data_IF_961521528732
#
_entry.id   IF_961521528732
#
_cell.length_a   1.000
_cell.length_b   1.000
_cell.length_c   1.000
_cell.angle_alpha   90.00
_cell.angle_beta   90.00
_cell.angle_gamma   90.00
#
_symmetry.space_group_name_H-M   'P 1'
#
loop_
_entity.id
_entity.type
_entity.pdbx_description
1 polymer ?
#
# COMPACT_ATOMS: atom_id res chain seq x y z
N UNK A 1 -31.79 -35.07 -33.85
CA UNK A 1 -30.83 -35.07 -34.35
C UNK A 1 -29.57 -34.19 -33.81
N UNK A 2 -28.77 -34.28 -33.00
CA UNK A 2 -27.22 -34.08 -33.27
C UNK A 2 -26.26 -34.39 -32.35
N UNK A 3 -25.60 -35.29 -32.81
CA UNK A 3 -24.10 -35.83 -31.88
C UNK A 3 -23.40 -35.08 -31.76
N UNK A 4 -23.39 -34.79 -30.22
CA UNK A 4 -21.96 -34.34 -29.69
C UNK A 4 -20.60 -35.10 -29.75
N UNK A 5 -19.67 -35.28 -30.58
CA UNK A 5 -18.72 -35.78 -30.17
C UNK A 5 -17.77 -34.84 -29.63
N UNK A 6 -17.14 -35.90 -28.31
CA UNK A 6 -16.07 -35.31 -27.61
C UNK A 6 -14.82 -35.69 -28.00
N UNK A 7 -14.22 -34.74 -28.22
CA UNK A 7 -12.73 -34.86 -28.59
C UNK A 7 -12.09 -35.45 -27.56
N UNK A 8 -11.48 -36.76 -26.83
CA UNK A 8 -10.46 -36.34 -25.54
C UNK A 8 -9.31 -35.56 -25.75
N UNK A 9 -9.30 -35.00 -24.45
CA UNK A 9 -7.55 -34.43 -24.18
C UNK A 9 -6.97 -35.22 -24.66
N UNK A 10 -5.72 -33.99 -25.44
CA UNK A 10 -4.58 -34.72 -25.45
C UNK A 10 -3.78 -34.22 -24.11
N UNK A 11 -3.45 -35.23 -23.48
CA UNK A 11 -2.30 -35.33 -22.66
C UNK A 11 -0.93 -35.16 -23.73
N UNK A 12 -0.52 -33.82 -23.33
CA UNK A 12 0.80 -33.59 -23.90
C UNK A 12 1.70 -34.14 -22.50
N UNK A 13 2.24 -34.79 -22.77
CA UNK A 13 3.39 -35.94 -21.99
C UNK A 13 4.46 -34.78 -21.99
N UNK A 14 4.85 -34.18 -20.83
CA UNK A 14 6.36 -33.23 -20.96
C UNK A 14 7.00 -34.46 -21.43
N UNK A 15 7.93 -33.70 -22.92
CA UNK A 15 9.18 -34.33 -23.48
C UNK A 15 10.22 -34.45 -22.34
N UNK A 16 10.71 -35.83 -21.75
CA UNK A 16 11.70 -36.20 -20.57
C UNK A 16 13.14 -35.72 -21.09
N UNK A 17 12.97 -34.85 -21.79
CA UNK A 17 14.85 -34.26 -22.40
C UNK A 17 14.66 -32.45 -21.90
N UNK A 18 13.19 -31.84 -21.60
CA UNK A 18 13.89 -30.52 -21.05
C UNK A 18 13.63 -29.56 -19.70
N UNK A 19 13.38 -30.66 -19.23
CA UNK A 19 14.18 -30.12 -17.57
C UNK A 19 15.76 -30.40 -17.07
N UNK A 20 16.66 -30.62 -17.69
CA UNK A 20 17.65 -30.35 -17.11
C UNK A 20 17.62 -29.25 -15.52
N UNK A 21 16.80 -29.39 -14.88
CA UNK A 21 17.08 -27.90 -13.53
C UNK A 21 18.06 -28.59 -12.97
N UNK A 22 18.94 -26.85 -13.25
CA UNK A 22 20.55 -26.84 -13.05
C UNK A 22 20.69 -26.98 -11.42
N UNK A 23 21.58 -27.58 -10.82
CA UNK A 23 21.49 -27.80 -9.69
C UNK A 23 21.60 -26.12 -9.11
N UNK A 24 20.68 -25.86 -8.52
CA UNK A 24 21.10 -24.62 -7.57
C UNK A 24 22.21 -24.47 -6.94
N UNK A 25 23.22 -23.00 -7.13
CA UNK A 25 24.43 -22.74 -6.99
C UNK A 25 24.43 -22.41 -5.48
N UNK A 26 24.61 -23.44 -4.61
CA UNK A 26 24.80 -23.03 -3.28
C UNK A 26 25.14 -21.49 -2.87
N UNK A 27 24.55 -21.15 -2.06
CA UNK A 27 25.00 -19.43 -1.51
C UNK A 27 24.90 -19.87 0.14
N UNK A 28 25.48 -19.06 0.56
CA UNK A 28 25.99 -19.08 2.31
C UNK A 28 24.83 -18.88 3.17
N UNK A 29 22.88 -18.49 2.63
CA UNK A 29 21.77 -17.91 3.13
C UNK A 29 21.69 -19.39 2.58
N UNK A 30 21.72 -20.54 1.88
CA UNK A 30 21.45 -21.66 1.97
C UNK A 30 21.49 -22.74 3.34
N UNK A 31 22.16 -21.98 4.29
CA UNK A 31 23.09 -22.71 5.43
C UNK A 31 22.42 -22.07 6.36
N UNK A 32 21.80 -22.71 7.97
CA UNK A 32 21.56 -21.78 8.87
C UNK A 32 22.51 -21.40 9.93
N UNK A 33 21.81 -19.99 10.05
CA UNK A 33 22.57 -19.20 11.34
C UNK A 33 23.29 -19.81 12.16
N UNK A 34 24.53 -19.89 12.21
CA UNK A 34 25.19 -20.60 13.97
C UNK A 34 26.15 -19.63 14.37
N UNK A 35 26.74 -20.13 15.42
CA UNK A 35 27.75 -18.88 15.97
C UNK A 35 29.15 -19.34 14.96
N UNK A 36 29.11 -20.38 14.82
CA UNK A 36 30.57 -20.64 13.83
C UNK A 36 30.66 -19.93 12.29
N UNK A 37 29.27 -19.56 12.14
CA UNK A 37 29.16 -19.01 10.34
C UNK A 37 28.66 -18.03 10.52
N UNK A 38 28.07 -17.03 11.70
CA UNK A 38 27.44 -15.63 11.42
C UNK A 38 27.92 -14.71 10.82
N UNK A 39 28.99 -14.85 10.86
CA UNK A 39 29.75 -13.15 9.93
C UNK A 39 29.88 -13.96 8.81
N UNK A 40 29.86 -15.09 8.12
CA UNK A 40 29.77 -14.94 6.55
C UNK A 40 28.33 -14.70 5.76
N UNK A 41 27.50 -14.46 6.55
CA UNK A 41 26.18 -14.14 6.43
C UNK A 41 25.83 -12.84 6.35
N UNK A 42 26.86 -11.88 7.27
CA UNK A 42 27.21 -10.51 6.79
C UNK A 42 27.79 -9.80 5.88
N UNK A 43 27.05 -8.78 5.32
CA UNK A 43 27.36 -8.11 4.27
C UNK A 43 28.33 -6.80 4.92
N UNK A 44 29.69 -7.15 4.94
CA UNK A 44 30.53 -6.30 5.16
C UNK A 44 30.66 -5.40 4.69
N UNK A 45 29.79 -4.71 3.51
CA UNK A 45 30.29 -3.86 2.58
C UNK A 45 29.66 -2.33 2.97
N UNK A 46 27.22 -2.86 3.31
CA UNK A 46 26.72 -2.07 3.74
C UNK A 46 26.86 -1.79 5.61
N UNK A 47 27.41 -3.39 6.53
CA UNK A 47 26.78 -3.12 7.82
C UNK A 47 27.74 -2.37 8.53
N UNK A 48 28.78 -2.15 8.19
CA UNK A 48 29.84 -0.69 8.72
C UNK A 48 29.56 0.44 8.32
N UNK A 49 28.71 0.63 7.56
CA UNK A 49 28.12 2.21 6.82
C UNK A 49 27.10 2.34 7.69
N UNK A 50 25.78 1.45 7.59
CA UNK A 50 24.81 1.55 8.65
C UNK A 50 25.15 1.80 9.70
N UNK A 51 26.03 1.35 10.54
CA UNK A 51 26.58 1.12 12.04
C UNK A 51 27.21 2.50 12.30
N UNK A 52 28.37 2.90 11.62
CA UNK A 52 29.59 3.76 11.95
C UNK A 52 28.53 5.57 11.73
N UNK A 53 28.00 5.79 10.85
CA UNK A 53 26.93 6.79 9.98
C UNK A 53 26.21 7.26 11.21
N UNK A 54 25.24 6.65 11.48
CA UNK A 54 24.48 7.29 12.97
C UNK A 54 25.08 7.24 14.03
N UNK A 55 26.61 6.53 14.44
CA UNK A 55 27.07 6.32 15.62
C UNK A 55 27.93 7.82 15.83
N UNK A 56 28.40 7.65 14.15
CA UNK A 56 29.31 9.49 14.56
C UNK A 56 28.36 10.81 14.03
N UNK A 57 27.18 10.44 13.85
CA UNK A 57 26.31 11.68 13.99
C UNK A 57 25.63 11.68 15.42
N UNK A 58 25.41 10.47 16.28
CA UNK A 58 25.05 10.88 17.51
C UNK A 58 25.91 11.24 18.16
N UNK A 59 27.60 11.09 18.47
CA UNK A 59 28.34 11.32 18.70
C UNK A 59 29.02 12.95 18.32
N UNK A 60 28.29 13.49 17.19
CA UNK A 60 28.38 14.90 16.95
C UNK A 60 27.18 15.70 17.68
N UNK A 61 26.17 15.13 18.03
CA UNK A 61 25.08 15.40 18.79
C UNK A 61 25.64 15.76 19.94
N UNK A 62 26.83 15.15 20.28
CA UNK A 62 26.86 15.14 21.94
C UNK A 62 28.06 16.17 22.18
N UNK A 63 28.68 16.31 20.76
CA UNK A 63 29.98 17.11 21.23
C UNK A 63 30.22 17.88 20.17
N UNK A 64 29.24 18.36 19.53
CA UNK A 64 29.62 19.75 18.21
C UNK A 64 28.28 20.32 18.88
N UNK A 65 28.71 21.53 18.92
CA UNK A 65 27.42 22.72 19.16
C UNK A 65 26.95 22.86 17.85
N UNK A 66 25.03 23.05 17.54
CA UNK A 66 25.25 23.14 16.12
C UNK A 66 24.10 24.85 16.16
N UNK A 67 25.39 25.10 15.14
CA UNK A 67 25.34 26.61 14.21
C UNK A 67 24.02 26.72 13.71
N UNK A 68 22.69 27.75 13.44
CA UNK A 68 21.44 27.98 13.16
C UNK A 68 21.85 27.87 11.27
N UNK A 69 23.35 28.06 10.95
CA UNK A 69 23.54 27.94 9.31
C UNK A 69 23.34 27.03 8.86
N UNK A 70 24.27 25.93 9.79
CA UNK A 70 24.65 24.82 9.42
C UNK A 70 22.90 23.72 9.81
N UNK A 71 21.95 23.88 10.93
CA UNK A 71 20.75 23.38 10.86
C UNK A 71 19.85 23.68 9.37
N UNK A 72 19.60 25.16 9.37
CA UNK A 72 19.22 25.29 7.89
C UNK A 72 19.73 24.18 6.73
N UNK A 73 20.74 24.55 6.82
CA UNK A 73 21.58 23.73 5.45
C UNK A 73 21.19 22.63 5.67
N UNK A 74 21.19 21.56 6.93
CA UNK A 74 21.09 20.56 7.07
C UNK A 74 19.84 19.92 6.61
N UNK A 75 18.63 20.54 7.14
CA UNK A 75 17.17 20.44 6.62
C UNK A 75 17.23 21.00 5.06
N UNK A 76 18.06 21.99 3.90
CA UNK A 76 17.64 21.81 2.78
C UNK A 76 17.92 20.67 2.58
N UNK A 77 19.53 20.27 2.60
CA UNK A 77 20.35 19.64 2.07
C UNK A 77 19.36 17.91 2.13
N UNK A 78 18.84 17.33 3.45
CA UNK A 78 17.91 16.28 3.75
C UNK A 78 16.60 16.66 3.04
N UNK A 79 16.00 17.56 2.10
CA UNK A 79 15.02 17.63 1.09
C UNK A 79 15.69 17.59 -0.50
N UNK A 80 16.96 18.11 -0.36
CA UNK A 80 17.47 17.93 -1.83
C UNK A 80 17.74 16.58 -2.08
N UNK A 81 18.55 15.75 -0.87
CA UNK A 81 18.96 14.57 -1.78
C UNK A 81 17.76 13.32 -1.37
N UNK A 82 17.08 13.49 -0.05
CA UNK A 82 15.35 12.71 -0.42
C UNK A 82 14.76 12.85 -1.86
N UNK A 83 14.45 13.95 -2.15
CA UNK A 83 13.67 14.39 -3.50
C UNK A 83 14.31 13.93 -4.84
N UNK A 84 15.90 13.87 -3.91
CA UNK A 84 16.69 13.32 -5.57
C UNK A 84 16.09 11.60 -5.50
N UNK A 85 15.97 10.79 -4.50
CA UNK A 85 15.61 9.82 -4.42
C UNK A 85 14.34 9.21 -4.87
N UNK A 86 13.55 10.17 -4.36
CA UNK A 86 11.65 10.07 -4.67
C UNK A 86 11.29 10.53 -6.09
N UNK A 87 11.85 11.94 -6.35
CA UNK A 87 11.82 12.19 -8.15
C UNK A 87 12.69 11.45 -8.80
N UNK A 88 13.20 11.61 -8.47
CA UNK A 88 14.72 10.40 -9.57
C UNK A 88 14.21 8.90 -9.60
N UNK A 89 15.40 8.72 -8.78
CA UNK A 89 15.76 6.90 -8.66
C UNK A 89 13.92 6.23 -8.75
N UNK A 90 12.99 6.47 -7.48
CA UNK A 90 11.95 6.21 -7.91
C UNK A 90 10.97 6.37 -8.86
N UNK A 91 10.25 7.79 -9.06
CA UNK A 91 9.12 8.04 -10.03
C UNK A 91 9.29 8.07 -11.54
N UNK A 92 11.12 9.23 -11.62
CA UNK A 92 11.59 8.67 -13.08
C UNK A 92 12.17 7.67 -13.64
N UNK A 93 12.78 7.10 -12.97
CA UNK A 93 14.40 5.63 -13.37
C UNK A 93 13.01 4.26 -13.15
N UNK A 94 12.78 4.72 -11.95
CA UNK A 94 11.86 2.99 -11.90
C UNK A 94 10.52 2.92 -12.42
N UNK A 95 9.67 4.12 -12.24
CA UNK A 95 8.08 3.62 -12.78
C UNK A 95 8.23 4.54 -13.78
N UNK A 96 9.02 5.38 -14.87
CA UNK A 96 8.83 6.25 -15.66
C UNK A 96 7.44 7.07 -15.60
N UNK A 97 7.30 7.59 -14.73
CA UNK A 97 6.10 8.06 -14.48
C UNK A 97 6.02 9.42 -14.96
N UNK A 98 6.89 10.13 -15.58
CA UNK A 98 7.04 11.06 -16.15
C UNK A 98 8.37 11.15 -16.64
N UNK A 99 8.67 12.40 -17.91
CA UNK A 99 9.89 12.87 -18.24
C UNK A 99 10.09 14.16 -18.08
N UNK A 100 11.99 13.97 -17.54
CA UNK A 100 12.68 15.75 -17.37
C UNK A 100 13.50 15.86 -18.68
N UNK A 101 13.95 17.00 -17.98
CA UNK A 101 14.90 17.71 -19.16
C UNK A 101 16.34 17.11 -18.46
N UNK A 102 17.26 16.95 -19.46
CA UNK A 102 18.40 16.77 -19.36
C UNK A 102 19.39 17.52 -18.25
N UNK A 103 19.03 19.19 -17.87
CA UNK A 103 19.52 19.57 -17.18
C UNK A 103 19.31 19.01 -15.64
N UNK A 104 17.87 18.80 -15.77
CA UNK A 104 16.94 18.63 -14.23
C UNK A 104 17.47 16.87 -13.96
N UNK A 105 17.92 15.68 -15.18
CA UNK A 105 18.38 14.82 -14.68
C UNK A 105 19.48 14.56 -14.24
N UNK A 106 20.21 15.91 -14.82
CA UNK A 106 21.88 15.40 -14.19
C UNK A 106 21.92 16.54 -12.63
N UNK A 107 20.90 17.13 -12.30
CA UNK A 107 20.55 17.37 -11.20
C UNK A 107 19.80 16.32 -10.47
N UNK A 108 19.28 16.21 -10.65
CA UNK A 108 18.79 14.42 -10.11
C UNK A 108 19.72 13.40 -9.63
N UNK A 109 20.44 13.41 -10.55
CA UNK A 109 21.41 12.08 -10.51
C UNK A 109 22.38 12.43 -9.23
N UNK A 110 23.01 13.94 -9.25
CA UNK A 110 23.68 14.53 -8.01
C UNK A 110 23.26 14.63 -6.62
N UNK A 111 22.07 15.11 -6.64
CA UNK A 111 21.30 15.49 -5.95
C UNK A 111 20.83 13.67 -4.90
N UNK A 112 20.25 12.54 -6.00
CA UNK A 112 20.33 11.54 -5.38
C UNK A 112 21.52 10.69 -4.71
N UNK A 113 22.48 10.84 -5.34
CA UNK A 113 24.07 10.58 -4.73
C UNK A 113 24.57 11.30 -3.40
N UNK A 114 23.44 11.86 -3.21
CA UNK A 114 23.76 12.88 -1.76
C UNK A 114 22.87 11.66 -0.71
N UNK A 115 22.11 10.93 -1.35
CA UNK A 115 21.55 9.67 -0.44
C UNK A 115 22.61 8.88 0.50
N UNK A 116 23.13 8.70 -0.86
CA UNK A 116 23.98 7.31 -0.36
C UNK A 116 23.27 6.13 0.18
N UNK A 117 22.26 5.93 -1.08
CA UNK A 117 21.36 4.71 -1.24
C UNK A 117 21.49 3.69 -2.45
N UNK A 118 22.91 3.85 -3.10
CA UNK A 118 23.18 3.30 -4.18
C UNK A 118 23.03 3.74 -5.30
N UNK A 119 23.47 3.22 -6.91
CA UNK A 119 23.44 3.72 -7.71
C UNK A 119 22.06 3.72 -8.57
N UNK A 120 21.71 4.65 -8.93
CA UNK A 120 20.11 4.39 -9.83
C UNK A 120 20.07 3.09 -10.58
N UNK A 121 21.18 2.66 -10.87
CA UNK A 121 20.56 0.54 -11.64
C UNK A 121 20.27 0.08 -10.80
N UNK A 122 21.38 0.27 -9.51
CA UNK A 122 21.13 -0.84 -9.03
C UNK A 122 19.64 -0.98 -7.82
N UNK A 123 19.79 0.76 -6.85
CA UNK A 123 18.18 0.54 -6.71
C UNK A 123 17.49 0.33 -7.65
N UNK A 124 17.47 0.83 -8.91
CA UNK A 124 16.18 0.69 -9.74
C UNK A 124 15.11 -1.31 -9.97
N UNK A 125 16.89 -1.31 -10.20
CA UNK A 125 16.68 -2.96 -10.40
C UNK A 125 15.99 -3.56 -9.31
N UNK A 126 16.37 -3.58 -7.78
CA UNK A 126 15.57 -3.79 -7.17
C UNK A 126 14.47 -3.52 -6.68
N UNK A 127 13.92 -2.25 -6.80
CA UNK A 127 12.33 -1.55 -6.69
C UNK A 127 11.73 -2.15 -7.63
N UNK A 128 12.13 -2.28 -8.40
CA UNK A 128 11.50 -3.04 -10.00
C UNK A 128 11.17 -4.04 -9.47
N UNK A 129 12.05 -4.89 -8.89
CA UNK A 129 12.10 -6.99 -8.25
C UNK A 129 11.35 -6.85 -7.28
N UNK A 130 11.31 -5.68 -6.40
CA UNK A 130 10.14 -5.38 -4.97
C UNK A 130 8.86 -5.56 -5.96
N UNK A 131 8.31 -4.58 -6.37
CA UNK A 131 6.78 -4.11 -7.03
C UNK A 131 6.51 -5.63 -8.13
N UNK A 132 7.24 -6.39 -8.74
CA UNK A 132 7.02 -7.51 -9.72
C UNK A 132 6.64 -8.61 -8.54
N UNK A 133 7.59 -8.69 -7.54
CA UNK A 133 7.50 -9.84 -6.74
C UNK A 133 6.92 -9.42 -5.26
N UNK A 134 6.27 -8.78 -5.05
CA UNK A 134 5.86 -7.96 -3.49
C UNK A 134 5.38 -9.32 -2.73
N UNK A 135 6.09 -9.43 -1.57
CA UNK A 135 5.33 -10.03 -0.51
C UNK A 135 5.72 -11.67 -0.87
N UNK A 136 6.69 -11.79 -1.60
CA UNK A 136 7.28 -13.39 -2.13
C UNK A 136 9.06 -13.50 -1.62
N UNK A 137 9.38 -14.80 -1.72
CA UNK A 137 10.85 -14.54 -1.21
C UNK A 137 11.47 -14.07 -2.78
N UNK A 138 11.09 -13.48 -3.48
CA UNK A 138 11.89 -13.22 -4.64
C UNK A 138 11.70 -11.68 -5.09
N UNK A 139 11.12 -11.00 -3.35
CA UNK A 139 11.57 -9.61 -3.17
C UNK A 139 12.37 -9.53 -2.09
N UNK A 140 13.16 -8.59 -2.59
CA UNK A 140 14.77 -7.86 -2.29
C UNK A 140 14.47 -7.87 -0.37
N UNK A 141 13.21 -6.80 -0.24
CA UNK A 141 13.01 -6.41 1.16
C UNK A 141 11.68 -6.85 1.60
N UNK A 142 11.05 -7.96 1.42
CA UNK A 142 10.08 -9.25 1.75
C UNK A 142 9.84 -8.46 3.37
N UNK A 143 8.44 -7.70 3.42
CA UNK A 143 7.76 -7.35 4.43
C UNK A 143 7.07 -9.03 5.72
N UNK A 144 6.85 -9.93 5.06
CA UNK A 144 6.63 -10.92 5.78
C UNK A 144 8.16 -11.76 6.05
N UNK A 145 9.25 -11.57 5.78
CA UNK A 145 10.24 -11.62 6.83
C UNK A 145 11.09 -10.90 7.96
N UNK A 146 9.91 -9.90 8.54
CA UNK A 146 9.69 -9.20 9.57
C UNK A 146 9.67 -8.30 9.32
N UNK A 147 9.76 -6.86 10.02
CA UNK A 147 9.54 -5.22 10.26
C UNK A 147 10.85 -4.95 10.32
N UNK A 148 11.98 -5.32 11.10
CA UNK A 148 13.49 -5.50 11.18
C UNK A 148 14.17 -5.84 10.14
N UNK A 149 13.58 -7.07 9.49
CA UNK A 149 14.22 -7.39 7.94
C UNK A 149 14.34 -6.71 7.07
N UNK A 150 12.56 -6.21 6.75
CA UNK A 150 12.28 -5.14 5.78
C UNK A 150 12.55 -3.45 5.75
N UNK A 151 13.25 -3.11 7.20
CA UNK A 151 13.34 -1.75 7.64
C UNK A 151 15.06 -1.72 7.20
N UNK A 152 16.20 -2.67 7.41
CA UNK A 152 17.45 -2.95 7.71
C UNK A 152 18.01 -3.92 7.66
N UNK A 153 17.54 -5.64 8.02
CA UNK A 153 18.27 -6.50 7.83
C UNK A 153 18.61 -7.22 6.58
N UNK A 154 17.46 -7.11 5.51
CA UNK A 154 18.14 -7.15 3.75
C UNK A 154 19.32 -6.83 3.48
N UNK A 155 19.77 -5.40 4.12
CA UNK A 155 21.02 -4.71 3.80
C UNK A 155 21.82 -5.05 4.52
N UNK A 156 21.59 -5.81 5.89
CA UNK A 156 22.98 -5.92 6.57
C UNK A 156 23.31 -7.41 6.22
N UNK A 157 22.09 -8.19 6.04
CA UNK A 157 22.28 -9.67 5.10
C UNK A 157 22.69 -10.16 4.05
N UNK A 158 23.61 -11.00 3.81
CA UNK A 158 23.85 -11.23 2.58
C UNK A 158 23.04 -11.44 1.41
N UNK A 159 22.59 -10.88 0.64
CA UNK A 159 21.21 -11.41 -0.36
C UNK A 159 21.86 -12.50 -1.05
N UNK A 160 20.91 -13.13 -2.03
CA UNK A 160 21.05 -14.49 -2.33
C UNK A 160 20.93 -13.82 -3.97
N UNK A 161 21.83 -13.52 -4.79
CA UNK A 161 21.53 -13.03 -5.98
C UNK A 161 20.83 -13.91 -7.29
N UNK A 162 20.45 -14.87 -6.84
CA UNK A 162 19.72 -16.14 -7.32
C UNK A 162 17.97 -16.52 -7.25
N UNK A 163 18.29 -15.92 -5.84
CA UNK A 163 16.90 -15.80 -5.04
C UNK A 163 16.06 -14.77 -5.44
N UNK A 164 16.56 -13.38 -5.57
CA UNK A 164 16.20 -12.58 -6.10
C UNK A 164 15.61 -12.55 -7.22
N UNK A 165 14.33 -11.65 -7.28
CA UNK A 165 13.24 -11.40 -8.24
C UNK A 165 14.61 -10.95 -9.80
N UNK A 166 14.28 -10.75 -10.72
CA UNK A 166 14.77 -10.17 -12.03
C UNK A 166 13.60 -9.35 -12.73
N UNK A 167 13.78 -7.92 -12.12
CA UNK A 167 12.99 -6.98 -13.47
C UNK A 167 14.28 -6.52 -14.70
N UNK A 168 13.14 -6.09 -15.73
CA UNK A 168 13.80 -5.49 -16.58
C UNK A 168 14.55 -4.34 -16.54
N UNK A 169 15.72 -4.07 -17.12
CA UNK A 169 16.59 -2.64 -16.61
C UNK A 169 17.47 -2.40 -18.04
N UNK A 170 17.03 -2.85 -19.17
CA UNK A 170 17.20 -2.61 -20.55
C UNK A 170 17.56 -1.47 -21.00
N UNK A 171 16.55 -0.43 -20.25
CA UNK A 171 16.77 1.06 -20.39
C UNK A 171 17.19 1.67 -19.91
N UNK A 172 18.01 1.23 -18.52
CA UNK A 172 19.18 1.81 -17.79
C UNK A 172 20.36 1.29 -18.37
N UNK A 173 20.61 -0.19 -18.83
CA UNK A 173 22.17 -0.22 -19.87
C UNK A 173 22.02 0.75 -20.73
N UNK A 174 20.41 0.83 -21.30
CA UNK A 174 20.76 2.01 -22.66
C UNK A 174 21.48 3.36 -22.73
N UNK A 175 20.84 3.29 -21.28
CA UNK A 175 21.17 5.36 -20.86
C UNK A 175 22.81 5.31 -20.52
N UNK A 176 23.64 6.14 -21.14
CA UNK A 176 24.93 6.39 -20.99
C UNK A 176 25.26 7.05 -19.84
N UNK A 177 24.29 8.02 -19.49
CA UNK A 177 24.57 8.98 -18.47
C UNK A 177 24.29 7.82 -16.96
N UNK A 178 23.45 7.13 -17.42
CA UNK A 178 23.12 6.01 -15.75
C UNK A 178 24.21 5.05 -15.58
N UNK A 179 24.87 4.90 -16.95
CA UNK A 179 25.46 4.17 -16.74
C UNK A 179 27.44 4.67 -16.16
N UNK A 180 27.29 5.71 -16.97
CA UNK A 180 28.00 6.65 -16.33
C UNK A 180 28.06 6.96 -14.65
N UNK A 181 26.70 7.27 -13.98
CA UNK A 181 26.67 7.26 -12.60
C UNK A 181 27.23 5.82 -12.20
N UNK A 182 26.19 5.24 -12.67
CA UNK A 182 26.57 3.56 -11.99
C UNK A 182 28.00 3.15 -11.85
N UNK A 183 29.20 3.70 -12.69
CA UNK A 183 30.29 3.58 -12.60
C UNK A 183 30.98 4.03 -11.89
N UNK A 184 30.86 5.28 -11.69
CA UNK A 184 31.26 6.00 -10.65
C UNK A 184 30.84 6.56 -9.47
N UNK A 185 29.72 5.79 -9.03
CA UNK A 185 28.64 6.30 -8.02
C UNK A 185 29.28 6.32 -6.69
N UNK A 186 30.37 5.45 -6.40
CA UNK A 186 31.16 5.72 -5.38
C UNK A 186 31.82 7.16 -4.78
N UNK A 187 32.22 7.70 -6.03
CA UNK A 187 33.06 8.94 -6.01
C UNK A 187 32.18 9.78 -5.90
N UNK A 188 30.61 9.93 -7.08
CA UNK A 188 29.55 10.61 -6.52
C UNK A 188 28.83 10.69 -4.63
N UNK A 189 28.78 9.57 -4.24
CA UNK A 189 28.25 9.42 -2.88
C UNK A 189 29.30 10.08 -2.02
N UNK A 190 30.55 10.04 -2.30
CA UNK A 190 31.70 10.75 -1.13
C UNK A 190 31.70 12.36 -1.34
N UNK A 191 31.21 12.79 -3.00
CA UNK A 191 31.60 14.01 -2.65
C UNK A 191 30.02 15.00 -2.79
N UNK A 192 28.72 14.42 -3.10
CA UNK A 192 28.06 14.88 -2.77
C UNK A 192 27.38 14.24 -1.65
N UNK A 193 27.58 13.17 -0.80
CA UNK A 193 26.93 12.49 0.53
C UNK A 193 27.87 13.57 1.56
N UNK A 194 29.26 13.86 1.13
CA UNK A 194 30.18 13.65 2.45
C UNK A 194 30.82 15.14 2.38
N UNK A 195 31.67 15.33 1.26
CA UNK A 195 32.29 16.72 1.05
C UNK A 195 31.41 17.86 0.81
N UNK A 196 30.37 17.96 -0.23
CA UNK A 196 29.84 19.09 -0.44
C UNK A 196 29.05 19.60 0.89
N UNK A 197 28.48 18.32 1.54
CA UNK A 197 27.63 19.39 2.55
C UNK A 197 28.50 19.90 4.18
N UNK A 198 29.59 19.33 4.16
CA UNK A 198 30.92 19.65 4.77
C UNK A 198 31.29 20.77 4.80
N UNK A 199 32.00 20.77 3.34
CA UNK A 199 32.61 22.03 2.69
C UNK A 199 31.23 23.42 1.99
N UNK A 200 30.57 22.92 2.48
CA UNK A 200 29.36 24.48 2.12
C UNK A 200 29.73 25.15 3.85
N UNK A 201 29.22 24.42 4.45
CA UNK A 201 28.84 24.81 6.17
C UNK A 201 30.40 25.65 6.10
N UNK A 202 31.99 24.55 6.73
CA UNK A 202 33.02 25.06 6.41
C UNK A 202 33.34 26.58 5.71
N UNK A 203 33.37 26.70 4.35
CA UNK A 203 33.87 27.75 3.62
C UNK A 203 32.56 28.88 3.95
N UNK A 204 31.27 28.82 3.95
CA UNK A 204 30.06 29.52 4.09
C UNK A 204 30.14 30.33 5.26
N UNK A 205 30.67 29.72 6.57
CA UNK A 205 30.38 30.00 8.19
C UNK A 205 31.15 29.69 8.99
N UNK A 206 32.34 29.02 8.39
CA UNK A 206 33.24 28.30 9.42
C UNK A 206 33.16 27.09 10.25
N UNK A 207 32.19 26.69 9.98
CA UNK A 207 31.11 25.50 10.53
C UNK A 207 31.73 23.76 10.04
N UNK A 208 33.28 23.71 9.87
CA UNK A 208 33.09 22.08 9.22
C UNK A 208 32.97 21.23 10.29
N UNK A 209 32.98 21.22 11.15
CA UNK A 209 32.74 20.18 11.48
C UNK A 209 30.98 20.07 12.56
N UNK A 210 30.47 20.93 12.24
CA UNK A 210 29.08 20.96 12.65
C UNK A 210 28.74 20.42 10.45
N UNK A 211 29.46 20.91 9.44
CA UNK A 211 28.80 20.14 8.60
C UNK A 211 28.70 18.91 8.60
N UNK A 212 30.14 18.40 9.15
CA UNK A 212 30.46 17.22 8.79
C UNK A 212 29.04 16.26 10.33
N UNK A 213 29.15 17.07 10.98
CA UNK A 213 28.17 15.96 12.29
C UNK A 213 26.40 15.98 11.92
N UNK A 214 26.03 17.27 11.27
CA UNK A 214 25.08 17.60 11.05
C UNK A 214 24.42 17.70 9.65
N UNK A 215 24.95 18.17 8.64
CA UNK A 215 24.71 18.22 7.10
C UNK A 215 24.94 16.85 6.45
N UNK A 216 26.04 15.98 7.16
CA UNK A 216 26.33 15.00 6.82
C UNK A 216 26.12 13.48 7.06
N UNK A 217 26.45 13.74 8.44
CA UNK A 217 26.23 12.14 9.17
C UNK A 217 25.05 11.86 9.59
N UNK A 218 24.35 12.70 10.58
CA UNK A 218 23.02 12.81 11.42
C UNK A 218 21.35 12.94 9.86
N UNK A 219 22.07 13.75 8.87
CA UNK A 219 21.00 14.05 7.94
C UNK A 219 21.39 13.21 6.87
N UNK A 220 22.61 12.13 6.49
CA UNK A 220 22.23 10.80 6.08
C UNK A 220 21.38 9.86 6.42
N UNK A 221 21.88 9.83 7.97
CA UNK A 221 20.61 8.87 8.91
C UNK A 221 19.60 9.22 8.75
N UNK A 222 19.17 10.51 8.92
CA UNK A 222 17.76 10.77 8.41
C UNK A 222 17.00 10.45 7.52
N UNK A 223 17.92 10.64 6.64
CA UNK A 223 17.34 10.28 5.47
C UNK A 223 17.25 8.52 4.79
N UNK A 224 18.26 7.88 5.43
CA UNK A 224 17.97 6.80 5.52
C UNK A 224 17.08 5.76 5.95
N UNK A 225 16.76 5.77 7.30
CA UNK A 225 15.36 5.76 8.06
C UNK A 225 14.29 6.31 7.35
N UNK A 226 14.03 7.58 6.99
CA UNK A 226 13.15 8.30 5.78
C UNK A 226 12.65 6.90 4.99
N UNK A 227 13.40 6.67 4.07
CA UNK A 227 13.43 5.46 3.19
C UNK A 227 13.07 4.17 3.74
N UNK A 228 13.65 3.60 4.16
CA UNK A 228 13.20 1.91 5.07
C UNK A 228 11.89 2.14 5.81
N UNK A 229 11.77 2.84 6.23
CA UNK A 229 10.06 3.23 6.57
C UNK A 229 9.68 3.09 5.59
N UNK A 230 9.54 3.24 4.20
CA UNK A 230 8.87 2.89 2.92
C UNK A 230 8.47 1.36 2.90
N UNK A 231 10.17 0.27 3.03
CA UNK A 231 9.55 -0.90 3.04
C UNK A 231 9.50 -1.36 4.19
N UNK A 232 9.45 -0.56 5.26
CA UNK A 232 8.97 -1.70 6.89
C UNK A 232 7.36 -1.09 6.91
N UNK A 233 7.48 0.20 8.11
CA UNK A 233 6.09 0.76 8.19
C UNK A 233 5.02 0.99 7.54
N UNK A 234 5.19 1.50 5.91
CA UNK A 234 4.42 1.27 4.67
C UNK A 234 3.69 0.10 4.63
N UNK A 235 4.41 -0.91 4.81
CA UNK A 235 4.10 -2.39 4.69
C UNK A 235 3.36 -2.71 5.91
N UNK A 236 3.16 -2.25 7.05
CA UNK A 236 2.62 -2.63 8.43
C UNK A 236 1.35 -1.94 8.96
N UNK A 237 1.44 -0.39 8.96
CA UNK A 237 1.13 0.57 9.62
C UNK A 237 -0.23 1.26 8.06
N UNK A 238 -0.69 1.26 8.54
CA UNK A 238 -2.27 2.61 7.48
C UNK A 238 -3.20 1.29 7.02
N UNK A 239 -4.11 1.85 5.97
CA UNK A 239 -4.86 1.58 5.25
C UNK A 239 -4.74 0.76 4.02
N UNK A 240 -5.39 -0.35 3.43
CA UNK A 240 -6.01 -0.49 2.21
C UNK A 240 -6.91 -0.16 1.54
N UNK A 241 -6.66 1.16 1.21
CA UNK A 241 -7.73 2.02 0.67
C UNK A 241 -8.11 1.37 -1.11
N UNK A 242 -7.11 0.44 -1.43
CA UNK A 242 -6.99 0.13 -2.90
C UNK A 242 -7.19 -1.35 -3.20
N UNK A 243 -6.16 -1.87 -2.55
CA UNK A 243 -5.97 -3.47 -2.77
C UNK A 243 -5.93 -3.54 -1.30
N UNK A 244 -6.05 -5.21 -0.90
CA UNK A 244 -5.55 -5.92 0.06
C UNK A 244 -5.36 -7.25 -0.03
N UNK A 245 -4.56 -7.36 -1.12
CA UNK A 245 -3.67 -8.73 -1.08
C UNK A 245 -2.44 -8.83 -0.91
N UNK A 246 -2.26 -7.50 -1.15
CA UNK A 246 -0.71 -7.34 -0.26
C UNK A 246 -0.29 -6.40 0.86
N UNK A 247 0.87 -6.67 1.41
CA UNK A 247 1.17 -5.60 2.46
C UNK A 247 1.35 -4.30 2.29
N UNK A 248 1.18 -3.59 1.70
CA UNK A 248 1.31 -2.44 0.94
C UNK A 248 0.53 -1.41 2.00
N UNK A 249 0.59 -0.21 2.69
CA UNK A 249 -0.42 0.46 3.22
C UNK A 249 -0.28 1.62 3.13
N UNK A 250 -1.11 2.78 2.86
CA UNK A 250 -1.35 4.11 3.42
C UNK A 250 -1.50 4.55 4.74
N UNK A 251 -0.36 5.63 5.17
CA UNK A 251 -0.44 5.61 6.28
C UNK A 251 0.48 7.62 6.24
N UNK A 252 -0.57 8.74 6.61
CA UNK A 252 0.08 9.60 6.73
C UNK A 252 1.14 9.83 7.52
N UNK A 253 1.75 9.42 8.78
CA UNK A 253 2.66 9.34 9.42
C UNK A 253 3.86 9.14 8.59
N UNK A 254 3.49 7.62 7.89
CA UNK A 254 4.76 7.04 7.41
C UNK A 254 5.23 8.47 6.04
N UNK A 255 3.98 8.64 5.12
CA UNK A 255 4.31 9.55 4.15
C UNK A 255 4.80 11.03 4.74
N UNK A 256 4.62 11.74 6.00
CA UNK A 256 5.93 12.44 6.66
C UNK A 256 7.15 12.38 6.90
N UNK A 257 7.25 11.11 7.56
CA UNK A 257 8.67 10.51 7.29
C UNK A 257 9.41 10.15 6.17
N UNK A 258 8.64 9.56 5.17
CA UNK A 258 9.51 9.41 4.23
C UNK A 258 9.26 10.10 3.30
N UNK A 259 8.91 11.75 3.02
CA UNK A 259 8.80 12.86 1.60
C UNK A 259 7.19 12.42 0.78
N UNK A 260 6.95 11.63 1.11
CA UNK A 260 5.35 11.31 0.46
C UNK A 260 4.91 10.10 0.36
N UNK A 261 6.15 9.32 0.31
CA UNK A 261 6.39 7.95 -0.12
C UNK A 261 5.13 6.86 0.63
N UNK A 262 4.55 7.47 1.58
CA UNK A 262 3.81 6.03 3.06
C UNK A 262 2.55 6.37 2.29
N UNK A 263 2.15 6.73 1.26
CA UNK A 263 0.73 6.42 0.63
C UNK A 263 0.93 5.15 -0.79
N UNK A 264 1.27 3.98 0.63
CA UNK A 264 2.23 3.06 -0.76
C UNK A 264 1.19 1.99 -1.41
N UNK A 265 0.00 1.81 -0.42
CA UNK A 265 -0.96 0.66 -0.84
C UNK A 265 -1.65 1.44 -2.44
N UNK A 266 -1.79 2.72 -2.50
CA UNK A 266 -2.45 3.67 -3.93
C UNK A 266 -0.99 3.11 -4.97
N UNK A 267 0.64 3.58 -4.06
CA UNK A 267 1.88 3.34 -4.56
C UNK A 267 1.75 1.81 -5.38
N UNK A 268 1.52 1.25 -5.02
CA UNK A 268 1.90 -0.42 -5.14
C UNK A 268 0.15 -0.71 -6.50
N UNK A 269 -0.82 -0.23 -6.32
CA UNK A 269 -1.62 -0.54 -7.12
C UNK A 269 -1.47 0.44 -8.35
N UNK A 270 -1.09 1.42 -8.00
CA UNK A 270 -1.16 2.47 -9.20
C UNK A 270 0.82 2.77 -9.35
N UNK A 271 2.03 1.86 -9.83
CA UNK A 271 3.29 2.55 -9.44
C UNK A 271 3.64 3.27 -11.08
N UNK A 272 2.52 3.47 -11.80
CA UNK A 272 2.74 4.34 -12.92
C UNK A 272 2.20 5.84 -12.81
N UNK A 273 1.72 6.01 -11.81
CA UNK A 273 1.21 7.67 -10.96
C UNK A 273 2.38 7.94 -10.68
N UNK A 274 3.10 9.56 -11.32
CA UNK A 274 3.50 10.27 -10.71
C UNK A 274 3.55 11.08 -9.42
N UNK A 275 2.43 10.36 -8.57
CA UNK A 275 1.70 10.79 -7.47
C UNK A 275 1.57 9.60 -6.67
N UNK A 276 2.35 9.55 -5.34
CA UNK A 276 1.75 8.51 -4.05
C UNK A 276 0.43 8.95 -3.81
N UNK A 277 0.16 10.34 -3.45
CA UNK A 277 -0.84 11.06 -2.88
C UNK A 277 -1.40 11.57 -3.89
N UNK A 278 -2.77 11.12 -4.05
CA UNK A 278 -3.82 11.77 -5.35
C UNK A 278 -4.70 13.14 -5.32
N UNK A 279 -4.42 13.70 -4.03
CA UNK A 279 -5.26 14.89 -3.34
C UNK A 279 -4.49 15.95 -3.17
N UNK A 280 -4.42 17.13 -3.65
CA UNK A 280 -4.01 18.01 -3.70
C UNK A 280 -2.80 18.56 -2.17
N UNK A 281 -3.94 18.16 -1.40
CA UNK A 281 -3.68 18.61 -0.22
C UNK A 281 -3.14 17.28 0.74
N UNK A 282 -3.15 16.33 -0.01
CA UNK A 282 -1.83 14.95 0.65
C UNK A 282 -0.49 15.37 0.82
N UNK A 283 0.19 15.70 1.68
CA UNK A 283 1.45 15.41 1.65
C UNK A 283 2.38 14.65 0.85
N UNK A 284 2.55 15.33 -0.23
CA UNK A 284 3.86 14.42 -1.42
C UNK A 284 4.36 15.53 -1.69
N UNK A 285 5.78 16.09 -1.09
CA UNK A 285 6.62 17.49 -1.50
C UNK A 285 7.25 17.03 -2.92
N UNK A 286 7.52 15.56 -3.23
CA UNK A 286 7.57 15.10 -4.71
C UNK A 286 6.86 15.23 -5.82
N UNK A 287 5.38 14.83 -5.52
CA UNK A 287 4.42 15.27 -6.26
C UNK A 287 4.52 16.46 -6.88
N UNK A 288 4.28 17.81 -5.91
CA UNK A 288 4.22 19.32 -5.81
C UNK A 288 5.68 19.66 -6.56
N UNK A 289 6.70 19.03 -6.07
CA UNK A 289 8.03 19.48 -7.04
C UNK A 289 7.58 18.91 -8.80
N UNK A 290 7.71 17.90 -8.75
CA UNK A 290 7.45 17.32 -10.20
C UNK A 290 6.36 18.53 -11.08
N UNK A 291 5.08 18.55 -10.10
CA UNK A 291 4.05 19.46 -10.53
C UNK A 291 4.70 20.50 -10.77
N UNK A 292 5.33 21.47 -10.25
CA UNK A 292 5.73 22.90 -10.11
C UNK A 292 6.62 23.12 -11.10
N UNK A 293 7.60 21.93 -11.26
CA UNK A 293 8.63 22.07 -12.29
C UNK A 293 8.21 22.13 -14.18
N UNK A 294 7.11 21.29 -13.97
CA UNK A 294 6.21 21.08 -15.37
C UNK A 294 5.81 22.56 -16.00
N UNK A 295 5.27 23.66 -15.48
CA UNK A 295 5.44 24.80 -15.91
C UNK A 295 6.05 25.35 -16.33
N UNK A 296 7.59 24.98 -16.15
CA UNK A 296 9.11 25.00 -16.82
C UNK A 296 9.46 24.72 -17.82
N UNK A 297 8.66 23.40 -18.54
CA UNK A 297 9.27 22.07 -19.15
C UNK A 297 9.90 21.52 -18.42
N UNK A 298 10.87 21.71 -17.21
CA UNK A 298 11.70 20.92 -16.94
C UNK A 298 11.29 19.23 -16.53
N UNK A 299 9.73 19.28 -15.93
CA UNK A 299 9.65 17.81 -16.06
C UNK A 299 8.53 18.17 -17.35
N UNK A 300 7.95 16.78 -17.71
CA UNK A 300 6.44 16.94 -18.76
C UNK A 300 6.22 14.86 -18.90
N UNK A 301 4.98 15.26 -19.71
CA UNK A 301 4.26 13.80 -19.52
C UNK A 301 3.72 13.34 -18.39
N UNK A 302 3.53 13.87 -17.13
CA UNK A 302 3.16 13.75 -16.11
C UNK A 302 1.81 12.52 -16.34
N UNK A 303 2.17 11.22 -16.25
CA UNK A 303 1.39 10.32 -16.12
C UNK A 303 0.41 10.30 -14.64
N UNK A 304 -0.64 10.39 -15.40
CA UNK A 304 -1.91 10.05 -14.01
C UNK A 304 -2.69 8.62 -13.88
N UNK A 305 -3.12 7.72 -13.34
CA UNK A 305 -3.60 6.65 -13.63
C UNK A 305 -5.43 7.31 -13.75
N UNK A 306 -6.07 6.64 -15.01
CA UNK A 306 -7.44 7.28 -14.69
C UNK A 306 -8.05 7.19 -13.66
N UNK A 307 -8.91 8.46 -13.01
CA UNK A 307 -9.56 8.48 -12.27
C UNK A 307 -10.66 7.50 -12.01
N UNK A 308 -11.39 7.06 -13.12
CA UNK A 308 -12.41 5.81 -12.80
C UNK A 308 -12.08 4.98 -12.17
N UNK A 309 -10.95 3.91 -12.42
CA UNK A 309 -9.94 2.88 -12.00
C UNK A 309 -9.62 3.27 -10.51
N UNK A 310 -9.37 3.78 -10.41
CA UNK A 310 -8.90 4.76 -9.01
C UNK A 310 -9.96 4.48 -8.26
N UNK A 311 -11.24 5.24 -8.80
CA UNK A 311 -12.39 4.79 -7.83
C UNK A 311 -12.89 3.86 -8.02
N UNK A 312 -13.26 2.91 -9.05
CA UNK A 312 -13.43 1.23 -8.78
C UNK A 312 -12.61 0.64 -7.76
N UNK A 313 -11.57 0.51 -7.00
CA UNK A 313 -10.65 0.37 -6.20
C UNK A 313 -11.11 0.95 -5.07
N UNK A 314 -11.29 1.85 -4.65
CA UNK A 314 -12.11 2.27 -3.22
C UNK A 314 -13.77 1.80 -3.29
N UNK A 315 -13.76 2.18 -4.01
CA UNK A 315 -15.54 1.50 -3.69
C UNK A 315 -15.68 -0.34 -3.91
N UNK A 316 -15.14 -0.44 -4.83
CA UNK A 316 -14.92 -2.40 -4.22
C UNK A 316 -14.15 -2.99 -2.51
N UNK A 317 -12.98 -1.85 -2.53
CA UNK A 317 -12.85 -2.10 -0.91
C UNK A 317 -13.56 -1.89 -0.15
N UNK A 318 -14.63 -0.68 0.08
CA UNK A 318 -15.18 -0.28 0.56
C UNK A 318 -16.55 -1.00 1.25
N UNK A 319 -16.75 -1.79 -0.37
CA UNK A 319 -18.28 -2.49 -0.59
C UNK A 319 -17.68 -3.91 -0.04
N UNK A 320 -16.35 -4.75 -0.16
CA UNK A 320 -15.95 -5.53 0.57
C UNK A 320 -15.90 -5.13 2.17
N UNK A 321 -15.59 -4.22 3.07
CA UNK A 321 -15.67 -4.00 4.46
C UNK A 321 -17.15 -4.17 4.55
N UNK A 322 -17.78 -3.29 3.76
CA UNK A 322 -19.49 -3.24 4.34
C UNK A 322 -20.15 -4.66 4.00
N UNK A 323 -19.73 -5.84 3.54
CA UNK A 323 -19.83 -6.54 3.09
C UNK A 323 -19.40 -7.47 4.49
N UNK A 324 -18.01 -7.72 5.27
CA UNK A 324 -18.04 -8.32 6.44
C UNK A 324 -18.39 -7.23 7.65
N UNK A 325 -18.89 -5.89 7.39
CA UNK A 325 -19.91 -5.50 8.35
C UNK A 325 -21.24 -5.93 8.52
N UNK A 326 -21.36 -6.50 7.42
CA UNK A 326 -23.27 -7.40 7.31
C UNK A 326 -22.97 -8.45 7.60
N UNK A 327 -21.96 -9.74 7.80
CA UNK A 327 -21.91 -10.50 7.69
C UNK A 327 -22.17 -10.81 9.28
N UNK A 328 -21.71 -10.07 10.09
CA UNK A 328 -21.64 -9.70 11.66
C UNK A 328 -22.89 -9.16 12.36
N UNK A 329 -24.08 -9.12 11.53
CA UNK A 329 -25.76 -8.63 11.66
C UNK A 329 -26.78 -9.68 11.38
N UNK A 330 -27.19 -9.70 12.55
CA UNK A 330 -28.74 -10.73 12.66
C UNK A 330 -29.48 -10.05 11.60
N UNK A 331 -29.61 -10.65 10.28
CA UNK A 331 -30.69 -9.94 9.60
C UNK A 331 -31.70 -11.03 9.42
N UNK A 332 -32.04 -12.08 10.34
CA UNK A 332 -33.47 -12.84 10.03
C UNK A 332 -33.14 -13.79 9.03
N UNK A 333 -34.26 -14.33 9.10
CA UNK A 333 -34.37 -15.39 8.10
C UNK A 333 -34.18 -14.82 6.71
N UNK A 334 -33.27 -15.08 5.45
CA UNK A 334 -33.88 -14.30 4.00
C UNK A 334 -34.85 -15.23 3.48
N UNK A 335 -35.19 -13.70 2.95
CA UNK A 335 -36.88 -13.97 2.14
C UNK A 335 -37.10 -15.40 1.45
N UNK A 336 -35.65 -15.68 0.67
CA UNK A 336 -35.37 -16.86 -0.28
C UNK A 336 -35.90 -18.47 0.48
N UNK A 337 -35.68 -18.56 1.74
CA UNK A 337 -35.21 -19.65 2.76
C UNK A 337 -36.93 -19.39 3.30
N UNK A 338 -37.36 -18.62 3.28
CA UNK A 338 -39.51 -18.65 3.80
C UNK A 338 -40.30 -19.53 3.25
N UNK A 339 -41.03 -20.11 4.19
CA UNK A 339 -41.91 -20.92 4.00
C UNK A 339 -43.18 -19.93 2.65
N UNK A 340 -43.65 -20.30 1.56
CA UNK A 340 -44.57 -20.07 0.36
C UNK A 340 -45.93 -19.99 1.25
N UNK A 341 -46.85 -19.35 1.33
CA UNK A 341 -48.53 -19.14 1.62
C UNK A 341 -49.39 -18.98 0.57
N UNK A 342 -50.73 -18.93 0.58
CA UNK A 342 -51.60 -18.31 -0.17
C UNK A 342 -51.72 -17.29 1.09
N UNK A 343 -52.75 -16.59 -0.11
CA UNK A 343 -52.96 -15.48 1.07
C UNK A 343 -54.55 -16.26 2.49
N UNK A 344 -55.27 -17.08 1.85
CA UNK A 344 -56.15 -18.02 2.60
C UNK A 344 -54.96 -19.12 3.60
N UNK A 345 -54.26 -19.19 3.13
CA UNK A 345 -53.43 -19.97 4.41
C UNK A 345 -52.98 -19.23 5.69
N UNK A 346 -52.32 -17.81 4.77
CA UNK A 346 -51.63 -17.09 6.30
C UNK A 346 -53.27 -16.83 7.01
N UNK A 347 -54.09 -16.38 6.76
CA UNK A 347 -55.37 -16.07 7.31
C UNK A 347 -55.59 -17.08 8.25
N UNK A 348 -55.91 -18.10 7.82
CA UNK A 348 -56.06 -19.39 8.48
C UNK A 348 -55.13 -20.00 9.76
N UNK A 349 -53.80 -19.74 9.61
CA UNK A 349 -52.61 -19.42 10.38
C UNK A 349 -52.53 -18.40 11.12
N UNK A 350 -52.97 -17.15 10.80
CA UNK A 350 -53.17 -16.12 11.67
C UNK A 350 -54.25 -16.20 12.53
N UNK A 351 -55.08 -17.25 12.44
CA UNK A 351 -55.84 -17.47 13.75
C UNK A 351 -55.58 -18.12 15.25
N UNK A 352 -54.28 -18.88 14.54
CA UNK A 352 -53.55 -19.08 15.89
C UNK A 352 -52.53 -18.56 16.25
N UNK A 353 -51.89 -18.21 15.40
CA UNK A 353 -50.60 -17.14 15.61
C UNK A 353 -50.47 -15.93 15.46
N UNK A 354 -50.02 -14.67 15.97
CA UNK A 354 -50.09 -13.80 15.96
C UNK A 354 -49.44 -12.97 14.84
N UNK A 355 -49.58 -13.40 13.68
CA UNK A 355 -49.07 -13.24 11.87
C UNK A 355 -49.72 -12.02 11.85
N UNK A 356 -48.93 -11.23 11.12
CA UNK A 356 -49.42 -10.10 10.58
C UNK A 356 -48.71 -10.10 9.03
N UNK A 357 -48.99 -9.64 7.99
CA UNK A 357 -48.68 -9.47 6.70
C UNK A 357 -47.85 -7.80 6.16
N UNK A 358 -47.01 -7.73 5.77
CA UNK A 358 -46.25 -6.39 5.20
C UNK A 358 -45.77 -6.42 3.94
N UNK A 359 -45.89 -5.92 3.22
CA UNK A 359 -45.31 -6.55 1.55
C UNK A 359 -44.90 -7.59 1.26
N UNK A 360 -46.19 -8.38 1.60
CA UNK A 360 -46.20 -10.05 0.65
C UNK A 360 -45.38 -11.24 2.08
N UNK A 361 -44.48 -10.08 2.75
CA UNK A 361 -43.70 -11.13 3.94
C UNK A 361 -44.78 -11.15 4.96
N UNK A 362 -44.62 -12.48 5.69
CA UNK A 362 -45.78 -12.80 6.96
C UNK A 362 -44.42 -12.38 8.48
N UNK A 363 -44.80 -11.74 9.02
CA UNK A 363 -44.34 -11.84 10.46
C UNK A 363 -44.73 -12.24 11.64
N UNK A 364 -44.28 -12.96 12.28
CA UNK A 364 -45.08 -13.51 13.55
C UNK A 364 -44.46 -12.14 15.00
N UNK A 365 -45.40 -11.69 15.38
CA UNK A 365 -45.51 -9.96 16.23
C UNK A 365 -45.49 -10.76 17.54
N UNK A 366 -45.48 -12.33 17.93
CA UNK A 366 -45.59 -12.30 19.38
C UNK A 366 -44.62 -12.02 20.30
N UNK A 367 -43.51 -11.79 20.23
CA UNK A 367 -42.39 -11.62 20.94
C UNK A 367 -42.80 -9.82 21.11
N UNK A 368 -43.15 -8.75 19.87
CA UNK A 368 -42.99 -7.90 19.83
C UNK A 368 -44.40 -7.21 20.67
N UNK A 369 -45.56 -7.71 20.50
CA UNK A 369 -47.01 -7.20 20.52
C UNK A 369 -46.98 -5.93 21.84
N UNK A 370 -46.27 -6.29 22.61
CA UNK A 370 -46.22 -5.71 24.08
C UNK A 370 -45.22 -4.73 24.03
N UNK A 371 -44.04 -4.43 23.23
CA UNK A 371 -43.21 -3.59 23.17
C UNK A 371 -43.69 -2.61 22.38
N UNK A 372 -44.44 -2.70 21.04
CA UNK A 372 -44.65 -2.06 20.24
C UNK A 372 -45.03 -0.51 20.93
N UNK A 373 -44.58 0.46 20.26
CA UNK A 373 -44.51 1.77 20.73
C UNK A 373 -45.97 2.82 20.81
N UNK A 374 -46.37 2.09 19.54
CA UNK A 374 -47.83 2.72 19.27
C UNK A 374 -48.92 1.83 20.53
N UNK A 375 -48.68 0.85 20.99
CA UNK A 375 -49.53 0.15 21.47
C UNK A 375 -50.25 -0.78 21.19
N UNK A 376 -49.97 -2.33 22.43
CA UNK A 376 -50.16 -3.65 22.11
C UNK A 376 -51.99 -3.61 21.28
N UNK A 377 -53.15 -3.07 21.16
CA UNK A 377 -54.20 -2.99 20.78
C UNK A 377 -54.12 -2.75 19.03
N UNK A 378 -52.90 -1.77 18.55
CA UNK A 378 -53.06 -1.48 17.07
C UNK A 378 -52.73 -2.94 16.33
N UNK A 379 -51.45 -3.86 16.91
CA UNK A 379 -51.04 -5.09 16.34
C UNK A 379 -51.88 -6.26 16.61
N UNK A 380 -52.83 -6.12 17.62
CA UNK A 380 -54.04 -6.87 17.88
C UNK A 380 -55.01 -6.88 17.15
N UNK A 381 -55.51 -5.74 16.72
CA UNK A 381 -56.22 -5.64 15.63
C UNK A 381 -55.97 -5.43 13.91
N UNK A 382 -54.67 -5.99 13.74
CA UNK A 382 -53.82 -6.13 12.82
C UNK A 382 -53.75 -7.79 12.32
N UNK A 383 -53.83 -8.33 13.15
CA UNK A 383 -53.48 -10.05 13.05
C UNK A 383 -54.82 -10.61 12.25
N UNK A 384 -53.59 -11.18 11.44
CA UNK A 384 -54.04 -11.85 9.84
C UNK A 384 -54.79 -11.00 8.95
N UNK A 385 -54.27 -10.03 8.64
CA UNK A 385 -54.29 -8.40 7.88
C UNK A 385 -53.16 -8.30 6.98
N UNK A 386 -53.34 -7.51 5.99
CA UNK A 386 -52.04 -6.67 5.05
C UNK A 386 -52.12 -5.63 5.74
N UNK A 387 -51.21 -4.85 6.33
CA UNK A 387 -50.71 -4.12 6.81
C UNK A 387 -49.86 -2.83 6.29
N UNK A 388 -49.76 -3.53 4.75
CA UNK A 388 -48.86 -2.33 3.79
C UNK A 388 -49.02 -1.02 4.03
N UNK A 389 -50.35 -0.75 3.68
CA UNK A 389 -50.75 0.56 3.77
C UNK A 389 -50.25 1.30 4.50
N UNK A 390 -50.95 1.31 5.90
CA UNK A 390 -50.79 1.45 6.99
C UNK A 390 -49.58 1.64 7.75
N UNK A 391 -48.51 0.53 7.45
CA UNK A 391 -47.34 0.86 7.61
C UNK A 391 -46.27 1.44 6.63
N UNK A 392 -46.43 1.79 5.46
CA UNK A 392 -46.31 2.81 4.71
C UNK A 392 -46.65 4.38 4.39
N UNK A 393 -46.86 4.68 5.50
CA UNK A 393 -47.24 6.06 5.64
C UNK A 393 -48.73 6.43 5.20
N UNK A 394 -49.52 5.41 4.78
CA UNK A 394 -50.95 5.54 4.93
C UNK A 394 -51.45 5.96 6.38
N UNK A 395 -51.41 5.20 7.17
CA UNK A 395 -51.17 5.91 8.86
C UNK A 395 -50.29 6.08 9.61
N UNK A 396 -48.92 5.31 9.44
CA UNK A 396 -47.75 5.85 10.24
C UNK A 396 -46.86 5.75 8.89
N UNK A 397 -45.73 6.32 8.48
CA UNK A 397 -44.78 6.00 7.94
C UNK A 397 -43.49 5.51 8.67
N UNK A 398 -43.22 4.15 8.71
CA UNK A 398 -42.33 3.57 10.07
C UNK A 398 -41.12 3.63 9.94
N UNK A 399 -39.97 4.22 10.13
CA UNK A 399 -38.46 4.46 10.24
C UNK A 399 -37.88 2.85 9.37
N UNK A 400 -36.80 3.70 9.34
CA UNK A 400 -35.69 2.31 9.15
C UNK A 400 -35.65 1.13 10.10
N UNK A 401 -35.63 2.15 11.83
CA UNK A 401 -35.66 0.87 12.55
C UNK A 401 -36.55 0.00 13.02
N UNK A 402 -37.90 0.34 12.58
CA UNK A 402 -38.67 -0.86 12.68
C UNK A 402 -38.58 -1.23 11.55
N UNK A 403 -38.57 -0.88 9.99
CA UNK A 403 -38.38 -2.04 9.28
C UNK A 403 -37.15 -3.16 9.11
N UNK A 404 -36.03 -2.85 9.73
CA UNK A 404 -34.86 -3.51 10.34
C UNK A 404 -35.56 -4.54 11.44
N UNK A 405 -36.43 -3.92 12.44
CA UNK A 405 -36.78 -5.08 13.10
C UNK A 405 -37.52 -6.16 12.85
N UNK A 406 -38.36 -6.08 11.89
CA UNK A 406 -38.58 -6.76 11.44
C UNK A 406 -38.41 -7.86 10.25
N UNK A 407 -37.70 -7.35 10.02
CA UNK A 407 -36.65 -8.70 9.41
C UNK A 407 -36.55 -9.82 10.36
N UNK A 408 -36.40 -9.50 11.74
CA UNK A 408 -36.38 -10.29 12.40
C UNK A 408 -36.97 -11.54 12.79
N UNK A 409 -38.37 -10.82 12.53
CA UNK A 409 -39.88 -11.02 12.83
C UNK A 409 -40.09 -12.26 11.85
N UNK A 410 -39.57 -12.15 10.64
CA UNK A 410 -40.30 -13.41 9.37
C UNK A 410 -40.07 -14.51 9.97
N UNK A 411 -41.67 -15.12 9.43
CA UNK A 411 -42.01 -16.38 9.03
C UNK A 411 -42.54 -17.17 7.72
N UNK A 412 -42.52 -16.12 7.26
CA UNK A 412 -43.23 -16.90 6.01
C UNK A 412 -43.57 -15.63 4.51
N UNK A 413 -43.14 -15.90 3.07
CA UNK A 413 -43.87 -15.13 2.22
C UNK A 413 -45.17 -15.82 1.57
N UNK A 414 -45.97 -14.50 1.37
CA UNK A 414 -47.08 -14.68 0.54
C UNK A 414 -47.05 -15.07 -1.07
N UNK A 415 -47.46 -15.98 -1.61
CA UNK A 415 -47.56 -16.40 -2.90
C UNK A 415 -47.88 -15.00 -3.75
N UNK A 416 -47.00 -14.30 -4.74
CA UNK A 416 -46.76 -13.67 -5.59
C UNK A 416 -46.79 -12.10 -4.77
N UNK A 417 -46.66 -12.13 -3.22
CA UNK A 417 -46.48 -11.13 -2.51
C UNK A 417 -45.18 -11.27 -2.35
N UNK A 418 -44.55 -10.06 -3.51
CA UNK A 418 -42.57 -10.06 -2.97
C UNK A 418 -41.96 -10.01 -4.14
N UNK A 419 -42.50 -9.94 -5.42
CA UNK A 419 -42.31 -9.57 -6.83
C UNK A 419 -42.20 -7.81 -6.89
#
# INVERSE_FOLDING_TARGET
MAAHSTLPPTTISPDPHDLKVKPKKWHVRDDPITWSNWYKHINWLHTPLLISIPLGGFYGLLTTPLAMNTAIWSVIYYFVTGLGITAGHHRLWAHRSYKASRPFEIFLIFASSGAVEGSIRWWVRDHRAHHRYTDTDKDPYNAHKGLFYSHLGWMILRQNPNAIGRADISDLNADPIIRFQHKYYGLFAIVMGFLLPTLVAGLGWGDYWGGFYYATLLRITFVHHATFCVNSLAHYLGETTFDDRHTPRDHFITALLSLGEGYHNFHHEFPHDYRNAIRFYQYDPTKWLIGFLSYFGLTYHLKKFPENEIIKGKIFMKQKKLDEEKSKVHWGKEISKLPVFTYEEFQEAAKINNWICIEGIIHDVSSFIDEHPGGRSLLTTSIGKDMTTAFNGGVYDHSNAARNLMSTLRVGVIAGGGE
#
